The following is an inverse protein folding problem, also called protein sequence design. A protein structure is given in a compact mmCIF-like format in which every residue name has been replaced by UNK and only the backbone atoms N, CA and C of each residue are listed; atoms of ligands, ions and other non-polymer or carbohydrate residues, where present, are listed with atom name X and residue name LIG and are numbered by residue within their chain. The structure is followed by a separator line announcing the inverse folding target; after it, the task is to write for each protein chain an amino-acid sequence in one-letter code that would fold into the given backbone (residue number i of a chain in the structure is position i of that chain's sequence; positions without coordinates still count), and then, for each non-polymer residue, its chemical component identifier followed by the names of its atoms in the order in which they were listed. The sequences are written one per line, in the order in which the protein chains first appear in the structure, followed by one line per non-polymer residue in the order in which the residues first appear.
data_IF_807063149737
#
_entry.id   IF_807063149737
#
_cell.length_a   1.000
_cell.length_b   1.000
_cell.length_c   1.000
_cell.angle_alpha   90.00
_cell.angle_beta   90.00
_cell.angle_gamma   90.00
#
_symmetry.space_group_name_H-M   'P 1'
#
loop_
_entity.id
_entity.type
_entity.pdbx_description
1 polymer ?
#
# COMPACT_ATOMS: atom_id res chain seq x y z
N UNK A 1 -7.96 2.44 2.25
CA UNK A 1 -6.72 2.21 1.11
C UNK A 1 -6.61 1.51 -0.19
N UNK A 2 -7.91 0.40 -0.64
CA UNK A 2 -7.59 0.14 -1.52
C UNK A 2 -8.47 0.86 -2.50
N UNK A 3 -9.48 1.32 -2.34
CA UNK A 3 -10.49 2.54 -3.03
C UNK A 3 -9.23 3.41 -3.42
N UNK A 4 -8.68 3.72 -2.62
CA UNK A 4 -7.78 5.22 -2.81
C UNK A 4 -6.96 4.52 -4.19
N UNK A 5 -6.36 3.41 -3.53
CA UNK A 5 -5.30 3.14 -4.69
C UNK A 5 -5.60 3.17 -6.23
N UNK A 6 -7.16 2.52 -6.10
CA UNK A 6 -7.73 2.46 -7.69
C UNK A 6 -7.80 3.69 -7.87
N UNK A 7 -8.79 4.63 -7.25
CA UNK A 7 -8.58 6.11 -7.85
C UNK A 7 -7.43 6.47 -7.85
N UNK A 8 -6.11 6.05 -8.34
CA UNK A 8 -5.33 6.65 -8.80
C UNK A 8 -4.08 7.18 -7.36
N UNK A 9 -4.99 7.12 -6.44
CA UNK A 9 -4.32 8.25 -5.09
C UNK A 9 -2.97 7.65 -5.02
N UNK A 10 -1.82 8.67 -4.20
CA UNK A 10 -1.07 7.99 -3.69
C UNK A 10 -1.43 7.05 -2.24
N UNK A 11 -1.18 5.88 -1.45
CA UNK A 11 -1.60 5.87 -0.38
C UNK A 11 -0.36 5.69 0.62
N UNK A 12 -0.40 5.99 1.90
CA UNK A 12 0.49 6.20 3.38
C UNK A 12 -0.27 4.85 4.23
N UNK A 13 0.06 4.05 4.54
CA UNK A 13 -0.24 3.31 5.57
C UNK A 13 0.48 3.30 6.88
N UNK A 14 0.22 3.99 7.26
CA UNK A 14 0.52 3.89 8.64
C UNK A 14 0.17 2.96 9.74
N UNK A 15 1.14 2.19 10.42
CA UNK A 15 1.07 0.54 11.25
C UNK A 15 1.16 0.97 12.47
N UNK A 16 1.82 2.11 13.10
CA UNK A 16 2.27 2.81 14.28
C UNK A 16 1.79 2.05 15.26
N UNK A 17 0.50 1.79 15.16
CA UNK A 17 -0.49 1.85 16.59
C UNK A 17 -1.47 0.50 15.95
N UNK A 18 -0.86 -0.67 15.47
CA UNK A 18 -1.57 -1.30 14.73
C UNK A 18 -0.73 -2.75 15.25
N UNK A 19 -1.28 -3.83 15.66
CA UNK A 19 -0.33 -5.23 15.87
C UNK A 19 -0.20 -5.97 15.26
N UNK A 20 1.11 -6.09 15.41
CA UNK A 20 1.92 -6.70 14.29
C UNK A 20 1.01 -7.99 13.38
N UNK A 21 0.38 -8.52 13.89
CA UNK A 21 -0.26 -9.74 13.43
C UNK A 21 -1.35 -9.09 11.98
N UNK A 22 -1.92 -7.77 12.38
CA UNK A 22 -2.62 -6.99 11.73
C UNK A 22 -1.85 -6.51 10.46
N UNK A 23 -0.67 -6.06 11.21
CA UNK A 23 0.43 -5.05 10.03
C UNK A 23 0.33 -6.16 9.38
N UNK A 24 1.07 -6.90 9.39
CA UNK A 24 1.44 -8.50 8.10
C UNK A 24 0.28 -8.45 7.20
N UNK A 25 -1.12 -8.37 7.80
CA UNK A 25 -2.30 -9.04 6.76
C UNK A 25 -2.48 -7.53 5.91
N UNK A 26 -2.26 -6.47 6.45
CA UNK A 26 -2.28 -5.18 5.51
C UNK A 26 -1.20 -5.16 4.69
N UNK A 27 0.06 -5.73 4.91
CA UNK A 27 1.36 -5.56 4.10
C UNK A 27 0.98 -6.64 3.04
N UNK A 28 0.54 -7.79 3.54
CA UNK A 28 0.14 -8.71 2.04
C UNK A 28 -0.86 -8.12 1.50
N UNK A 29 -2.06 -7.78 2.21
CA UNK A 29 -2.99 -7.33 1.24
C UNK A 29 -2.12 -6.24 -0.04
N UNK A 30 -1.55 -5.59 0.79
CA UNK A 30 -0.62 -4.21 -0.01
C UNK A 30 -0.06 -4.87 -1.10
N UNK A 31 0.85 -6.06 -0.95
CA UNK A 31 1.45 -6.54 -1.99
C UNK A 31 0.79 -7.15 -3.09
N UNK A 32 -0.56 -7.80 -2.66
CA UNK A 32 -1.68 -8.53 -3.46
C UNK A 32 -1.83 -7.27 -4.66
N UNK A 33 -2.02 -6.24 -4.35
CA UNK A 33 -2.40 -5.01 -4.98
C UNK A 33 -1.94 -4.24 -6.19
N UNK A 34 -0.34 -4.34 -5.71
CA UNK A 34 0.73 -4.25 -6.29
C UNK A 34 1.18 -4.64 -7.32
N UNK A 35 0.87 -6.25 -6.96
CA UNK A 35 1.17 -7.01 -8.17
C UNK A 35 0.06 -6.69 -9.24
N UNK A 36 -0.77 -6.85 -8.36
CA UNK A 36 -2.30 -6.71 -9.84
C UNK A 36 -2.64 -5.87 -10.65
N UNK A 37 -2.03 -4.18 -10.27
CA UNK A 37 -2.06 -2.95 -10.61
C UNK A 37 -0.41 -2.39 -11.28
N UNK A 38 0.98 -3.01 -11.11
CA UNK A 38 1.84 -2.83 -11.34
C UNK A 38 2.33 -1.46 -10.99
N UNK A 39 1.38 -1.21 -9.94
CA UNK A 39 1.99 0.08 -8.81
C UNK A 39 3.58 -0.27 -8.30
N UNK A 40 3.67 0.34 -7.16
CA UNK A 40 4.95 0.50 -6.76
C UNK A 40 4.31 0.49 -4.90
N UNK A 41 5.22 -0.93 -4.08
CA UNK A 41 5.25 -0.48 -2.66
C UNK A 41 6.92 0.07 -2.07
N UNK A 42 6.68 0.97 -1.53
CA UNK A 42 7.97 1.73 -1.01
C UNK A 42 7.91 1.57 0.80
N UNK A 43 8.60 0.97 1.54
CA UNK A 43 8.49 0.88 2.82
C UNK A 43 9.22 2.27 3.59
N UNK A 44 8.94 3.17 4.41
CA UNK A 44 9.27 4.20 4.73
C UNK A 44 10.17 4.21 5.98
N UNK A 45 9.42 3.32 6.94
CA UNK A 45 9.81 2.85 8.17
C UNK A 45 9.47 1.37 8.10
N UNK A 46 9.87 0.80 9.57
CA UNK A 46 9.46 -0.56 10.37
C UNK A 46 7.95 -0.67 10.30
N UNK A 47 7.22 0.97 10.21
CA UNK A 47 5.11 0.78 10.31
C UNK A 47 4.83 1.54 9.40
N UNK A 48 5.25 2.09 8.88
CA UNK A 48 5.13 3.22 7.35
C UNK A 48 5.59 2.87 6.03
N UNK A 49 4.60 2.95 5.30
CA UNK A 49 4.30 2.13 4.04
C UNK A 49 4.16 2.98 2.89
N UNK A 50 4.39 3.56 1.99
CA UNK A 50 4.24 4.24 0.53
C UNK A 50 3.65 3.88 0.04
N UNK A 51 2.61 3.61 -0.65
CA UNK A 51 1.92 2.52 -2.00
C UNK A 51 1.73 3.51 -3.21
N UNK A 52 2.38 4.01 -4.78
CA UNK A 52 1.97 4.19 -5.68
C UNK A 52 1.03 3.58 -6.77
N UNK A 53 0.47 4.34 -7.26
CA UNK A 53 -0.31 3.09 -8.11
C UNK A 53 0.29 3.90 -9.50
N UNK A 54 -0.06 2.59 -10.96
CA UNK A 54 0.46 2.78 -11.88
C UNK A 54 0.46 4.15 -12.19
N UNK A 55 1.19 5.22 -12.98
CA UNK A 55 0.83 6.08 -13.62
C UNK A 55 -0.17 5.61 -14.84
N UNK A 56 -1.45 5.52 -15.01
CA UNK A 56 -2.09 5.79 -16.01
C UNK A 56 -1.78 6.94 -16.76
N UNK A 57 -1.04 6.57 -17.74
CA UNK A 57 -1.49 7.63 -19.20
C UNK A 57 -2.54 7.93 -19.80
N UNK A 58 -2.50 9.08 -19.26
CA UNK A 58 -3.98 9.35 -20.23
C UNK A 58 -3.75 9.46 -21.95
#
# INVERSE_FOLDING_TARGET
MHEHFRAGRVVILDLTSVEERTALRFVDFSIGLILGSRGTFFQVSSTVILLTPRATAD
#
